data_IF_370764842787
#
_entry.id   IF_370764842787
#
_cell.length_a   1.000
_cell.length_b   1.000
_cell.length_c   1.000
_cell.angle_alpha   90.00
_cell.angle_beta   90.00
_cell.angle_gamma   90.00
#
_symmetry.space_group_name_H-M   'P 1'
#
loop_
_entity.id
_entity.type
_entity.pdbx_description
1 polymer ?
#
# COMPACT_ATOMS: atom_id res chain seq x y z
N UNK A 1 0.26 12.89 -15.37
CA UNK A 1 0.34 12.81 -14.03
C UNK A 1 -0.72 11.69 -13.90
N UNK A 2 -0.30 10.22 -13.50
CA UNK A 2 -1.63 9.42 -13.13
C UNK A 2 -2.05 10.09 -11.56
N UNK A 3 -3.21 9.85 -12.11
CA UNK A 3 -4.30 10.87 -10.36
C UNK A 3 -5.16 8.60 -10.57
N UNK A 4 -4.07 7.91 -9.80
CA UNK A 4 -4.98 7.17 -9.28
C UNK A 4 -5.98 7.13 -8.09
N UNK A 5 -6.92 6.81 -8.47
CA UNK A 5 -8.28 7.16 -7.34
C UNK A 5 -7.68 6.37 -5.80
N UNK A 6 -7.87 6.39 -4.63
CA UNK A 6 -7.93 6.09 -3.60
C UNK A 6 -8.50 4.86 -3.47
N UNK A 7 -9.49 4.72 -4.16
CA UNK A 7 -10.37 3.12 -4.38
C UNK A 7 -9.12 2.30 -4.93
N UNK A 8 -8.39 2.37 -6.06
CA UNK A 8 -7.91 1.42 -6.90
C UNK A 8 -6.73 1.06 -6.19
N UNK A 9 -5.94 2.36 -5.17
CA UNK A 9 -5.16 1.46 -4.70
C UNK A 9 -5.29 0.52 -3.48
N UNK A 10 -6.34 0.80 -3.11
CA UNK A 10 -6.80 -0.03 -1.91
C UNK A 10 -7.27 -1.30 -2.21
N UNK A 11 -8.10 -1.35 -3.51
CA UNK A 11 -8.33 -3.09 -3.54
C UNK A 11 -7.46 -3.12 -4.46
N UNK A 12 -6.21 -2.80 -5.03
CA UNK A 12 -5.45 -3.93 -5.49
C UNK A 12 -4.32 -4.01 -4.10
N UNK A 13 -4.59 -3.36 -2.75
CA UNK A 13 -3.67 -3.80 -1.90
C UNK A 13 -4.57 -4.87 -1.01
N UNK A 14 -5.99 -4.77 -0.93
CA UNK A 14 -6.41 -5.82 -0.73
C UNK A 14 -6.51 -7.38 -1.26
N UNK A 15 -6.42 -7.45 -2.58
CA UNK A 15 -6.49 -8.55 -3.85
C UNK A 15 -5.10 -9.12 -3.45
N UNK A 16 -3.95 -8.30 -2.97
CA UNK A 16 -2.52 -9.14 -2.83
C UNK A 16 -2.33 -9.34 -0.78
N UNK A 17 -3.22 -8.85 0.09
CA UNK A 17 -2.69 -9.24 1.03
C UNK A 17 -2.68 -11.14 1.43
N UNK A 18 -3.30 -11.82 0.58
CA UNK A 18 -3.80 -13.42 0.88
C UNK A 18 -1.79 -13.89 0.44
N UNK A 19 -1.62 -13.07 -0.71
CA UNK A 19 -0.47 -13.23 -0.86
C UNK A 19 1.11 -13.09 -0.51
N UNK A 20 0.95 -12.45 0.93
CA UNK A 20 1.96 -11.38 1.44
C UNK A 20 1.61 -9.83 0.98
N UNK A 21 0.76 -9.24 0.33
CA UNK A 21 1.30 -8.03 -0.51
C UNK A 21 1.61 -7.70 -1.95
N UNK A 22 1.82 -6.91 -2.08
CA UNK A 22 2.25 -6.84 -4.01
C UNK A 22 3.55 -6.76 -4.47
N UNK A 23 3.99 -7.26 -4.66
CA UNK A 23 5.55 -6.96 -5.00
C UNK A 23 6.11 -5.75 -6.24
N UNK A 24 7.09 -5.28 -5.83
CA UNK A 24 7.78 -4.02 -6.28
C UNK A 24 7.41 -4.16 -8.26
N UNK A 25 7.47 -4.97 -8.69
CA UNK A 25 6.95 -5.32 -9.71
C UNK A 25 5.44 -5.16 -10.07
N UNK A 26 5.04 -5.97 -9.55
CA UNK A 26 3.51 -5.78 -9.71
C UNK A 26 3.10 -4.62 -9.84
N UNK A 27 3.52 -4.02 -8.41
CA UNK A 27 3.05 -2.06 -8.03
C UNK A 27 3.60 -1.19 -9.90
N UNK A 28 4.76 -1.37 -9.87
CA UNK A 28 5.41 -0.68 -11.14
C UNK A 28 4.50 -1.10 -12.63
N UNK A 29 4.16 -2.44 -12.59
CA UNK A 29 3.21 -2.61 -14.20
C UNK A 29 1.53 -1.87 -13.50
N UNK A 30 0.97 -2.21 -12.29
CA UNK A 30 -0.16 -1.45 -12.31
C UNK A 30 -0.02 -0.37 -12.21
N UNK A 31 0.73 0.88 -12.09
CA UNK A 31 0.36 1.82 -11.47
C UNK A 31 1.70 2.71 -11.87
N UNK A 32 2.78 2.38 -12.10
CA UNK A 32 4.19 2.58 -12.48
C UNK A 32 5.01 3.48 -11.42
N UNK A 33 4.50 2.85 -10.45
CA UNK A 33 5.29 3.56 -8.79
C UNK A 33 5.98 2.55 -8.68
N UNK A 34 6.99 3.11 -8.02
CA UNK A 34 7.86 2.33 -7.03
C UNK A 34 7.15 1.82 -5.62
N UNK A 35 7.51 0.08 -4.88
CA UNK A 35 6.67 0.34 -3.88
C UNK A 35 6.82 1.49 -2.26
N UNK A 36 7.81 2.08 -2.42
CA UNK A 36 7.84 3.22 -1.69
C UNK A 36 6.77 4.34 -2.21
N UNK A 37 6.49 4.54 -3.50
CA UNK A 37 5.88 5.88 -3.52
C UNK A 37 4.03 5.15 -3.81
N UNK A 38 3.97 3.87 -3.89
CA UNK A 38 2.55 3.20 -3.62
C UNK A 38 2.14 3.32 -2.52
N UNK A 39 3.29 2.61 -1.37
CA UNK A 39 3.09 2.71 0.39
C UNK A 39 2.47 4.19 0.11
N UNK A 40 3.76 5.43 0.69
CA UNK A 40 3.16 6.68 0.90
C UNK A 40 1.42 6.92 0.53
N UNK A 41 0.78 6.73 -1.18
CA UNK A 41 -0.24 7.14 -1.39
C UNK A 41 -1.48 5.80 -1.07
N UNK A 42 -1.12 4.60 -0.89
CA UNK A 42 -1.78 3.17 0.17
C UNK A 42 -1.96 4.59 1.68
N UNK A 43 -1.39 4.85 1.99
CA UNK A 43 -1.15 5.55 3.47
C UNK A 43 -2.29 6.55 3.35
N UNK A 44 -2.03 7.54 2.50
CA UNK A 44 -2.93 8.89 2.15
C UNK A 44 -4.08 8.30 2.40
N UNK A 45 -4.53 7.91 1.32
CA UNK A 45 -5.56 6.85 0.63
C UNK A 45 -6.09 6.33 1.63
N UNK A 46 -5.93 5.42 2.90
CA UNK A 46 -6.69 4.91 3.57
C UNK A 46 -6.74 5.84 5.00
N UNK A 47 -6.04 7.06 4.95
CA UNK A 47 -6.49 8.36 5.77
C UNK A 47 -7.67 9.11 5.35
N UNK A 48 -7.40 9.51 3.92
CA UNK A 48 -8.39 10.29 3.36
C UNK A 48 -9.97 9.45 2.91
N UNK A 49 -10.11 8.07 3.22
CA UNK A 49 -11.17 7.34 3.21
C UNK A 49 -11.66 6.92 3.85
N UNK A 50 -13.43 7.37 3.85
CA UNK A 50 -14.06 7.24 5.35
C UNK A 50 -14.27 6.29 5.28
N UNK A 51 -14.93 5.47 7.16
CA UNK A 51 -15.33 4.05 7.17
C UNK A 51 -16.32 3.72 6.65
N UNK A 52 -17.09 4.42 6.07
CA UNK A 52 -18.15 3.99 5.20
C UNK A 52 -18.03 3.74 3.77
N UNK A 53 -16.64 3.61 3.57
CA UNK A 53 -16.09 2.94 2.15
C UNK A 53 -15.56 1.47 2.43
N UNK A 54 -14.65 1.76 3.53
CA UNK A 54 -13.29 0.53 4.29
C UNK A 54 -13.42 0.07 5.57
N UNK A 55 -14.47 -1.22 5.30
CA UNK A 55 -14.62 -1.63 7.17
C UNK A 55 -13.29 -1.71 7.86
N UNK A 56 -13.72 -1.40 9.18
CA UNK A 56 -12.22 -1.34 10.04
C UNK A 56 -11.32 -2.10 10.29
N UNK A 57 -11.92 -3.85 10.19
CA UNK A 57 -10.97 -4.43 10.03
C UNK A 57 -10.08 -4.75 8.77
N UNK A 58 -10.40 -4.31 7.98
CA UNK A 58 -9.74 -4.22 6.47
C UNK A 58 -8.93 -3.13 6.41
N UNK A 59 -9.34 -2.29 6.95
CA UNK A 59 -8.36 -0.88 6.97
C UNK A 59 -7.28 -0.99 8.26
N UNK A 60 -7.79 -1.90 9.55
CA UNK A 60 -6.78 -1.91 10.27
C UNK A 60 -5.71 -2.92 9.65
N UNK A 61 -5.76 -3.87 8.77
CA UNK A 61 -5.19 -4.98 8.51
C UNK A 61 -4.03 -4.09 7.53
N UNK A 62 -4.67 -3.60 6.92
CA UNK A 62 -4.17 -2.74 5.59
C UNK A 62 -2.70 -1.65 6.17
N UNK A 63 -3.64 -1.44 7.25
CA UNK A 63 -2.00 -0.20 7.76
C UNK A 63 -1.14 -0.82 8.86
N UNK A 64 -1.68 -2.11 9.21
CA UNK A 64 -0.47 -2.64 9.74
C UNK A 64 0.30 -3.79 8.71
N UNK A 65 -0.09 -3.90 7.62
CA UNK A 65 0.79 -4.41 7.05
C UNK A 65 1.81 -2.81 6.28
N UNK A 66 0.95 -2.04 5.52
CA UNK A 66 1.77 -0.94 5.25
C UNK A 66 3.12 -0.97 6.34
N UNK A 67 2.86 0.08 7.51
CA UNK A 67 3.77 0.03 9.08
C UNK A 67 4.82 -1.30 8.73
N UNK A 68 4.61 -2.32 9.08
CA UNK A 68 5.29 -3.74 9.34
C UNK A 68 6.38 -3.20 8.12
N UNK A 69 5.88 -3.23 6.47
CA UNK A 69 6.93 -2.84 5.78
C UNK A 69 7.61 -1.65 5.94
N UNK A 70 6.88 -0.39 6.21
CA UNK A 70 7.89 0.40 6.11
C UNK A 70 8.49 0.85 7.34
N UNK A 71 8.75 -0.48 8.35
CA UNK A 71 9.12 -0.57 9.44
C UNK A 71 10.44 -1.11 8.98
N UNK A 72 11.03 -1.59 8.21
CA UNK A 72 12.11 -2.24 8.16
C UNK A 72 13.31 -1.15 8.15
N UNK A 73 14.12 -0.93 8.85
CA UNK A 73 15.33 -0.18 8.57
C UNK A 73 15.81 -0.68 7.11
N UNK A 74 16.37 0.94 6.84
CA UNK A 74 17.03 0.25 4.95
C UNK A 74 18.54 -0.69 5.70
N UNK A 75 18.66 -1.52 4.95
CA UNK A 75 19.88 -2.84 5.43
C UNK A 75 20.89 -1.64 4.92
N UNK A 76 21.85 -1.41 6.26
CA UNK A 76 22.84 -0.51 6.14
C UNK A 76 23.36 -1.68 5.19
N UNK A 77 23.78 -1.62 3.82
CA UNK A 77 24.85 -2.14 3.19
C UNK A 77 25.95 -1.49 3.30
N UNK A 78 26.71 -2.84 3.74
CA UNK A 78 28.28 -2.80 4.61
C UNK A 78 29.02 -1.67 4.03
N UNK A 79 28.79 -0.49 4.81
CA UNK A 79 30.74 0.00 5.18
C UNK A 79 31.45 -0.42 5.07
#
# INVERSE_FOLDING_TARGET
>A
MNEFHAHELIDFAVRWIPYGGAGDEEIWIAFGLNAAGYRRRLHAALECTPLSVLDEATRAHLQLHVQLRSSAPRPLVGQ
#
